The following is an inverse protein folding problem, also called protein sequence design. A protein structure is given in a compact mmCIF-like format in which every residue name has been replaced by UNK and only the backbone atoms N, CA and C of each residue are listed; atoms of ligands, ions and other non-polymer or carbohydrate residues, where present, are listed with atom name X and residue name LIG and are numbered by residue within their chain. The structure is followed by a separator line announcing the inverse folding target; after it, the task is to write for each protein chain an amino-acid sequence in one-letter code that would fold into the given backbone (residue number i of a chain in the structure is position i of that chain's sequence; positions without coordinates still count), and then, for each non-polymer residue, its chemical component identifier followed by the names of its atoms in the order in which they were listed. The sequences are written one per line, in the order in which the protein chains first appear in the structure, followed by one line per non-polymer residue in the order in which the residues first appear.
data_IF_246177341805
#
_entry.id   IF_246177341805
#
_cell.length_a   1.000
_cell.length_b   1.000
_cell.length_c   1.000
_cell.angle_alpha   90.00
_cell.angle_beta   90.00
_cell.angle_gamma   90.00
#
_symmetry.space_group_name_H-M   'P 1'
#
loop_
_entity.id
_entity.type
_entity.pdbx_description
1 polymer ?
#
# COMPACT_ATOMS: atom_id res chain seq x y z
N UNK A 1 28.61 -29.31 2.86
CA UNK A 1 27.49 -28.03 2.73
C UNK A 1 26.50 -29.61 3.10
N UNK A 2 25.71 -29.85 3.92
CA UNK A 2 24.74 -30.87 3.42
C UNK A 2 23.42 -30.20 3.28
N UNK A 3 22.91 -30.41 1.92
CA UNK A 3 21.55 -29.75 1.50
C UNK A 3 20.28 -30.79 2.15
N UNK A 4 19.36 -30.22 3.14
CA UNK A 4 18.44 -30.55 3.50
C UNK A 4 17.50 -31.22 2.22
N UNK A 5 16.75 -32.41 2.46
CA UNK A 5 15.71 -32.67 1.44
C UNK A 5 14.02 -32.89 1.86
N UNK A 6 13.24 -32.99 1.94
CA UNK A 6 12.13 -32.81 2.44
C UNK A 6 11.16 -31.67 3.00
N UNK A 7 11.38 -30.28 2.69
CA UNK A 7 11.06 -29.07 2.82
C UNK A 7 10.06 -29.14 1.54
N UNK A 8 9.25 -28.80 2.18
CA UNK A 8 7.71 -28.51 1.22
C UNK A 8 7.70 -27.04 0.84
N UNK A 9 7.36 -26.89 -0.27
CA UNK A 9 7.47 -25.45 -0.59
C UNK A 9 6.66 -24.15 0.56
N UNK A 10 7.48 -23.30 1.16
CA UNK A 10 7.09 -22.49 2.32
C UNK A 10 5.96 -21.83 1.75
N UNK A 11 4.72 -21.50 2.24
CA UNK A 11 3.64 -20.37 2.09
C UNK A 11 4.31 -19.35 2.65
N UNK A 12 4.60 -18.24 1.68
CA UNK A 12 5.23 -17.15 2.48
C UNK A 12 4.27 -16.13 2.89
N UNK A 13 4.04 -16.00 3.98
CA UNK A 13 3.22 -15.23 4.45
C UNK A 13 3.82 -13.57 4.02
N UNK A 14 2.65 -12.88 3.21
CA UNK A 14 3.31 -11.56 3.52
C UNK A 14 1.69 -10.73 4.11
N UNK A 15 2.33 -9.91 5.31
CA UNK A 15 1.69 -8.52 5.51
C UNK A 15 0.25 -8.39 5.04
N UNK A 16 -0.56 -8.50 4.84
CA UNK A 16 -1.20 -7.68 3.97
C UNK A 16 -1.13 -6.01 4.51
N UNK A 17 -0.80 -5.21 3.49
CA UNK A 17 -0.59 -3.50 3.46
C UNK A 17 -1.95 -2.65 3.86
N UNK A 18 -2.66 -3.34 3.93
CA UNK A 18 -4.23 -2.75 4.26
C UNK A 18 -4.69 -2.71 5.36
N UNK A 19 -5.05 -2.28 6.14
CA UNK A 19 -5.64 -2.07 7.68
C UNK A 19 -6.61 -1.29 7.79
N UNK A 20 -7.71 -1.47 8.35
CA UNK A 20 -9.12 -0.96 9.03
C UNK A 20 -8.73 -0.21 10.63
N UNK A 21 -8.44 1.00 10.55
CA UNK A 21 -8.67 1.68 11.81
C UNK A 21 -9.64 2.79 12.25
N UNK A 22 -10.33 2.53 13.41
CA UNK A 22 -11.46 3.23 13.91
C UNK A 22 -12.46 3.66 12.87
N UNK A 23 -12.83 2.50 12.16
CA UNK A 23 -13.39 2.15 11.26
C UNK A 23 -13.12 3.01 9.18
N UNK A 24 -11.73 3.41 9.68
CA UNK A 24 -11.41 4.12 8.02
C UNK A 24 -10.51 3.07 7.65
N UNK A 25 -10.07 3.45 6.58
CA UNK A 25 -9.09 2.09 5.66
C UNK A 25 -7.73 2.80 5.66
N UNK A 26 -6.71 2.15 5.50
CA UNK A 26 -5.37 2.82 5.37
C UNK A 26 -4.35 1.74 4.58
N UNK A 27 -3.19 2.21 3.85
CA UNK A 27 -2.63 0.99 3.91
C UNK A 27 -0.91 1.79 3.97
N UNK A 28 -0.24 0.58 3.98
CA UNK A 28 1.71 0.78 3.94
C UNK A 28 1.96 1.25 3.17
N UNK A 29 2.86 1.99 3.16
CA UNK A 29 4.15 2.19 1.89
C UNK A 29 5.67 2.55 2.34
N UNK A 30 6.96 1.61 1.81
CA UNK A 30 8.02 1.25 2.50
C UNK A 30 8.75 2.64 2.84
N UNK A 31 8.29 3.28 1.85
CA UNK A 31 8.81 5.18 1.34
C UNK A 31 8.76 6.01 2.74
N UNK A 32 7.34 5.90 3.98
CA UNK A 32 6.80 6.57 4.75
C UNK A 32 6.78 5.91 6.17
N UNK A 33 6.99 6.75 6.87
CA UNK A 33 6.57 6.25 8.36
C UNK A 33 5.20 6.87 9.03
N UNK A 34 4.36 5.45 8.39
CA UNK A 34 3.31 5.57 8.79
C UNK A 34 2.36 4.73 7.44
N UNK A 35 1.11 5.01 8.04
CA UNK A 35 -0.14 4.37 6.98
C UNK A 35 -0.78 5.66 6.48
N UNK A 36 -1.10 5.94 5.00
CA UNK A 36 -1.60 6.24 4.19
C UNK A 36 -3.23 6.62 4.20
N UNK A 37 -3.91 7.28 4.37
CA UNK A 37 -5.29 7.21 4.39
C UNK A 37 -6.00 8.79 5.45
N UNK A 38 -7.40 8.28 6.13
CA UNK A 38 -8.21 7.36 5.46
C UNK A 38 -8.65 7.72 4.33
N UNK A 39 -9.09 6.01 4.14
CA UNK A 39 -10.44 6.29 3.06
C UNK A 39 -11.40 5.49 3.91
N UNK A 40 -12.69 6.03 2.65
CA UNK A 40 -13.92 5.62 3.44
C UNK A 40 -14.21 3.82 3.31
N UNK A 41 -12.99 3.44 2.27
CA UNK A 41 -13.99 1.87 2.06
C UNK A 41 -11.91 0.91 1.68
N UNK A 42 -12.14 -0.26 2.18
CA UNK A 42 -11.25 -1.06 1.69
C UNK A 42 -10.86 -1.17 -0.12
N UNK A 43 -11.77 -0.81 -0.88
CA UNK A 43 -11.20 -0.75 -2.06
C UNK A 43 -10.89 0.90 -2.44
N UNK A 44 -11.17 1.47 -1.81
CA UNK A 44 -10.84 2.75 -2.17
C UNK A 44 -8.79 3.02 -1.73
N UNK A 45 -8.55 2.84 -0.61
CA UNK A 45 -7.35 2.33 0.14
C UNK A 45 -6.29 1.26 -1.06
N UNK A 46 -7.07 0.36 -1.89
CA UNK A 46 -6.92 -0.67 -2.65
C UNK A 46 -6.23 0.11 -4.00
N UNK A 47 -7.42 0.92 -4.42
CA UNK A 47 -6.82 1.19 -5.54
C UNK A 47 -6.01 2.70 -5.50
N UNK A 48 -5.81 3.33 -4.28
CA UNK A 48 -5.03 4.17 -4.03
C UNK A 48 -3.52 3.53 -4.03
N UNK A 49 -3.46 2.67 -3.51
CA UNK A 49 -2.07 1.66 -3.34
C UNK A 49 -1.74 0.78 -4.52
N UNK A 50 -2.77 0.77 -5.19
CA UNK A 50 -2.52 0.45 -6.59
C UNK A 50 -1.71 1.72 -7.65
N UNK A 51 -2.43 2.65 -7.62
CA UNK A 51 -2.05 3.77 -7.90
C UNK A 51 -0.56 4.65 -7.97
N UNK A 52 -0.52 4.02 -6.56
CA UNK A 52 0.86 4.55 -5.84
C UNK A 52 2.04 3.56 -6.62
N UNK A 53 1.61 2.30 -6.26
CA UNK A 53 2.97 1.61 -7.58
C UNK A 53 2.79 2.03 -8.58
N UNK A 54 2.07 1.83 -9.61
CA UNK A 54 2.25 2.13 -10.81
C UNK A 54 2.85 3.62 -11.03
N UNK A 55 2.73 4.31 -10.08
CA UNK A 55 3.52 5.67 -9.74
C UNK A 55 5.12 5.12 -10.05
N UNK A 56 5.59 4.39 -9.06
CA UNK A 56 6.62 3.94 -8.34
C UNK A 56 7.48 2.73 -9.66
N UNK A 57 6.63 1.91 -10.37
CA UNK A 57 6.81 1.19 -11.72
C UNK A 57 6.83 2.13 -13.25
N UNK A 58 6.15 3.55 -13.07
CA UNK A 58 6.77 4.26 -13.92
C UNK A 58 7.43 4.99 -13.66
N UNK A 59 8.72 4.93 -12.93
CA UNK A 59 10.33 5.52 -12.61
C UNK A 59 9.87 7.13 -12.50
N UNK A 60 8.63 7.18 -11.60
CA UNK A 60 8.36 8.65 -10.89
C UNK A 60 9.32 7.80 -8.97
N UNK A 61 9.51 9.51 -8.59
CA UNK A 61 10.10 9.66 -7.30
C UNK A 61 8.89 9.12 -6.27
N UNK A 62 9.54 8.51 -5.30
CA UNK A 62 8.29 8.48 -3.79
C UNK A 62 7.68 9.76 -3.61
N UNK A 63 8.36 10.71 -3.53
CA UNK A 63 7.83 12.08 -3.21
C UNK A 63 7.02 12.68 -4.38
N UNK A 64 7.00 12.51 -5.93
CA UNK A 64 5.74 12.78 -6.42
C UNK A 64 4.70 11.59 -6.58
N UNK A 65 4.78 10.32 -6.43
CA UNK A 65 3.71 9.40 -6.23
C UNK A 65 2.98 9.63 -5.21
N UNK A 66 3.86 10.35 -3.45
CA UNK A 66 3.17 10.58 -2.31
C UNK A 66 2.40 11.91 -2.96
N UNK A 67 2.85 12.78 -3.69
CA UNK A 67 2.34 14.40 -3.85
C UNK A 67 0.94 13.87 -4.81
N UNK A 68 0.60 13.28 -5.66
CA UNK A 68 0.02 12.71 -6.12
C UNK A 68 -0.93 12.55 -5.75
N UNK A 69 -0.66 11.18 -4.58
CA UNK A 69 -1.97 10.48 -3.64
C UNK A 69 -2.28 11.19 -2.99
N UNK A 70 -2.03 12.55 -2.62
CA UNK A 70 -2.36 13.53 -1.75
C UNK A 70 -3.61 14.59 -2.02
N UNK A 71 -3.09 14.65 -3.26
CA UNK A 71 -4.12 15.34 -4.13
C UNK A 71 -5.25 14.04 -4.52
N UNK A 72 -5.26 13.26 -4.84
CA UNK A 72 -6.02 12.13 -4.85
C UNK A 72 -6.99 11.71 -3.76
N UNK A 73 -6.27 12.29 -2.38
CA UNK A 73 -6.80 12.01 -1.27
C UNK A 73 -8.34 13.30 -0.92
N UNK A 74 -7.34 14.40 -1.45
CA UNK A 74 -8.18 15.81 -1.07
C UNK A 74 -9.28 15.72 -1.98
N UNK A 75 -9.21 15.45 -3.46
CA UNK A 75 -10.25 15.57 -4.28
C UNK A 75 -11.98 14.37 -3.50
N UNK A 76 -11.22 13.23 -3.09
CA UNK A 76 -12.37 12.43 -2.13
C UNK A 76 -12.53 12.15 -1.20
N UNK A 77 -12.28 13.73 -0.41
CA UNK A 77 -12.43 14.31 0.94
C UNK A 77 -13.77 15.67 1.07
N UNK A 78 -13.83 15.59 -0.62
CA UNK A 78 -14.29 17.49 -1.14
C UNK A 78 -15.81 17.46 -1.03
N UNK A 79 -16.58 15.64 -1.09
CA UNK A 79 -17.94 15.40 -1.28
C UNK A 79 -18.44 14.93 -0.11
#
# INVERSE_FOLDING_TARGET
MTIRHGEESATHFRSERIECMNGSWYFAVRETHGMLGPFPTRQAAQKAACAYIKDIESGRSDVEALSNLRVLMKTLSSK
#
